data_IF_038125600049
#
_entry.id   IF_038125600049
#
_cell.length_a   1.000
_cell.length_b   1.000
_cell.length_c   1.000
_cell.angle_alpha   90.00
_cell.angle_beta   90.00
_cell.angle_gamma   90.00
#
_symmetry.space_group_name_H-M   'P 1'
#
loop_
_entity.id
_entity.type
_entity.pdbx_description
1 polymer ?
#
# COMPACT_ATOMS: atom_id res chain seq x y z
N UNK A 1 14.30 20.67 -46.31
CA UNK A 1 13.28 19.91 -45.09
C UNK A 1 14.35 20.08 -43.64
N UNK A 2 15.44 19.10 -43.67
CA UNK A 2 16.30 18.86 -42.37
C UNK A 2 16.61 19.31 -41.63
N UNK A 3 16.91 21.03 -41.77
CA UNK A 3 17.17 22.11 -40.56
C UNK A 3 16.48 22.46 -40.01
N UNK A 4 14.61 21.79 -40.32
CA UNK A 4 13.45 22.59 -39.29
C UNK A 4 13.57 21.17 -38.44
N UNK A 5 13.99 20.24 -38.32
CA UNK A 5 13.36 18.65 -37.60
C UNK A 5 14.54 18.76 -36.28
N UNK A 6 15.70 19.41 -36.53
CA UNK A 6 16.38 19.27 -35.53
C UNK A 6 16.33 20.40 -34.03
N UNK A 7 15.84 21.60 -34.51
CA UNK A 7 15.28 22.36 -33.07
C UNK A 7 14.19 21.62 -32.73
N UNK A 8 13.20 21.29 -33.49
CA UNK A 8 11.89 20.66 -32.91
C UNK A 8 12.23 19.01 -32.05
N UNK A 9 13.13 18.39 -32.28
CA UNK A 9 13.66 17.23 -31.72
C UNK A 9 14.70 17.54 -30.69
N UNK A 10 15.23 18.57 -30.29
CA UNK A 10 15.59 19.51 -29.03
C UNK A 10 15.05 19.57 -27.99
N UNK A 11 13.92 20.27 -28.52
CA UNK A 11 12.72 21.32 -28.12
C UNK A 11 11.87 19.87 -27.21
N UNK A 12 11.60 18.51 -28.06
CA UNK A 12 10.36 17.59 -27.68
C UNK A 12 11.72 16.53 -26.36
N UNK A 13 13.01 16.61 -27.00
CA UNK A 13 13.71 16.15 -25.94
C UNK A 13 13.90 16.90 -24.36
N UNK A 14 13.83 18.18 -24.77
CA UNK A 14 14.01 18.85 -23.13
C UNK A 14 12.39 19.40 -22.19
N UNK A 15 11.87 18.77 -23.11
CA UNK A 15 10.14 18.96 -22.26
C UNK A 15 9.93 17.59 -21.54
N UNK A 16 10.85 16.38 -21.68
CA UNK A 16 10.62 15.24 -21.49
C UNK A 16 11.49 15.29 -20.01
N UNK A 17 12.45 15.73 -20.33
CA UNK A 17 13.51 16.03 -19.06
C UNK A 17 12.67 16.69 -17.47
N UNK A 18 11.51 17.55 -17.72
CA UNK A 18 11.07 18.40 -16.69
C UNK A 18 9.85 17.34 -15.72
N UNK A 19 9.98 16.05 -15.95
CA UNK A 19 8.85 15.13 -15.15
C UNK A 19 9.61 14.76 -13.92
N UNK A 20 9.78 15.83 -13.22
CA UNK A 20 9.99 16.04 -11.80
C UNK A 20 8.47 15.22 -10.80
N UNK A 21 8.94 14.12 -10.64
CA UNK A 21 8.54 13.37 -9.50
C UNK A 21 8.46 14.13 -8.18
N UNK A 22 7.16 14.30 -7.30
CA UNK A 22 7.66 15.39 -5.99
C UNK A 22 8.92 14.34 -5.04
N UNK A 23 9.99 14.77 -4.81
CA UNK A 23 11.13 13.91 -4.17
C UNK A 23 10.67 13.73 -3.22
N UNK A 24 9.27 13.61 -2.75
CA UNK A 24 8.78 12.97 -1.47
C UNK A 24 7.03 12.48 -2.01
N UNK A 25 6.47 11.43 -2.76
CA UNK A 25 5.14 11.19 -2.91
C UNK A 25 4.30 11.00 -1.53
N UNK A 26 3.12 11.00 -1.69
CA UNK A 26 1.90 11.12 -0.66
C UNK A 26 1.57 9.39 -1.16
N UNK A 27 1.31 8.59 -0.38
CA UNK A 27 0.83 7.47 -0.02
C UNK A 27 -0.32 7.27 0.66
N UNK A 28 -1.28 6.61 -0.39
CA UNK A 28 -2.99 6.22 -0.08
C UNK A 28 -2.71 4.57 0.02
N UNK A 29 -2.80 4.29 0.72
CA UNK A 29 -3.06 2.56 0.90
C UNK A 29 -4.41 2.01 1.26
N UNK A 30 -4.84 1.60 -0.07
CA UNK A 30 -6.72 0.75 0.39
C UNK A 30 -6.16 -0.34 0.68
N UNK A 31 -6.90 -0.99 2.08
CA UNK A 31 -6.98 -2.10 2.55
C UNK A 31 -8.51 -2.40 2.29
N UNK A 32 -9.03 -3.70 1.66
CA UNK A 32 -10.32 -3.87 1.74
C UNK A 32 -10.71 -5.22 2.39
N UNK A 33 -10.76 -6.01 3.29
CA UNK A 33 -11.50 -6.92 3.74
C UNK A 33 -12.06 -7.94 3.32
N UNK A 34 -11.79 -8.98 2.98
CA UNK A 34 -12.12 -10.31 2.20
C UNK A 34 -12.82 -10.28 1.08
N UNK A 35 -11.92 -9.23 0.44
CA UNK A 35 -11.98 -8.77 -1.28
C UNK A 35 -11.03 -9.41 -1.71
N UNK A 36 -11.98 -10.80 -3.06
CA UNK A 36 -11.71 -11.21 -4.05
C UNK A 36 -11.53 -10.25 -5.11
N UNK A 37 -11.23 -10.75 -6.40
CA UNK A 37 -10.86 -10.14 -7.30
C UNK A 37 -11.85 -9.89 -8.58
N UNK A 38 -13.29 -9.82 -8.07
CA UNK A 38 -14.67 -9.73 -8.54
C UNK A 38 -14.69 -8.51 -8.99
N UNK A 39 -13.93 -7.47 -9.52
CA UNK A 39 -14.08 -6.31 -9.95
C UNK A 39 -13.87 -6.29 -11.54
N UNK A 40 -14.34 -5.16 -12.02
CA UNK A 40 -14.88 -5.09 -13.82
C UNK A 40 -13.28 -4.72 -14.26
N UNK A 41 -12.21 -4.40 -13.64
CA UNK A 41 -11.02 -4.52 -13.88
C UNK A 41 -10.31 -5.85 -13.89
N UNK A 42 -10.93 -6.82 -13.33
CA UNK A 42 -10.46 -8.13 -13.48
C UNK A 42 -11.33 -9.19 -14.46
N UNK A 43 -12.71 -8.22 -14.95
CA UNK A 43 -13.13 -9.09 -15.71
C UNK A 43 -14.64 -9.91 -14.95
N UNK A 44 -14.95 -9.24 -14.04
CA UNK A 44 -16.50 -9.42 -13.62
C UNK A 44 -17.33 -8.93 -14.26
N UNK A 45 -18.33 -10.03 -14.81
CA UNK A 45 -19.65 -9.26 -15.77
C UNK A 45 -20.70 -8.74 -14.75
N UNK A 46 -20.53 -9.02 -13.38
CA UNK A 46 -21.65 -8.87 -12.43
C UNK A 46 -20.82 -7.78 -11.23
N UNK A 47 -20.51 -7.73 -11.14
CA UNK A 47 -19.50 -6.40 -10.36
C UNK A 47 -19.81 -5.01 -10.96
N UNK A 48 -19.86 -4.09 -10.43
CA UNK A 48 -20.40 -2.74 -11.06
C UNK A 48 -19.37 -1.71 -9.96
N UNK A 49 -18.11 -1.53 -10.49
CA UNK A 49 -16.64 -1.28 -9.99
C UNK A 49 -16.37 0.46 -10.59
N UNK A 50 -17.01 0.99 -11.29
CA UNK A 50 -16.41 1.92 -11.89
C UNK A 50 -15.15 2.72 -11.51
N UNK A 51 -15.53 3.18 -10.17
CA UNK A 51 -14.12 4.28 -9.51
C UNK A 51 -12.93 3.36 -9.20
N UNK A 52 -12.67 1.63 -8.86
CA UNK A 52 -11.94 1.15 -9.08
C UNK A 52 -11.33 0.74 -10.61
N UNK A 53 -11.93 0.02 -11.39
CA UNK A 53 -11.77 0.35 -12.73
C UNK A 53 -11.09 1.46 -13.18
N UNK A 54 -11.64 3.02 -12.93
CA UNK A 54 -10.99 3.87 -13.25
C UNK A 54 -9.81 3.90 -12.83
N UNK A 55 -9.47 3.54 -11.23
CA UNK A 55 -8.06 3.47 -10.57
C UNK A 55 -7.38 3.14 -11.22
N UNK A 56 -7.81 1.56 -11.96
CA UNK A 56 -6.75 0.35 -12.42
C UNK A 56 -6.25 0.94 -13.65
N UNK A 57 -7.23 1.51 -14.37
CA UNK A 57 -6.98 1.99 -16.00
C UNK A 57 -5.96 3.35 -15.59
N UNK A 58 -5.84 3.58 -15.08
CA UNK A 58 -4.72 4.86 -14.57
C UNK A 58 -3.44 4.40 -14.00
N UNK A 59 -3.11 3.17 -13.23
CA UNK A 59 -2.33 2.35 -12.95
C UNK A 59 -1.67 1.47 -13.79
N UNK A 60 -0.98 0.24 -12.77
CA UNK A 60 -0.72 -0.74 -12.67
C UNK A 60 -1.17 -2.03 -12.24
N UNK A 61 -2.03 -2.58 -12.91
CA UNK A 61 -2.67 -3.89 -12.64
C UNK A 61 -2.15 -4.64 -12.31
N UNK A 62 -2.05 -5.92 -11.06
CA UNK A 62 -1.22 -7.33 -11.08
C UNK A 62 -2.62 -8.14 -11.21
N UNK A 63 -2.52 -9.14 -11.88
CA UNK A 63 -3.19 -10.10 -12.20
C UNK A 63 -2.97 -11.14 -11.56
N UNK A 64 -1.56 -11.28 -10.71
CA UNK A 64 -1.50 -12.52 -10.00
C UNK A 64 -0.44 -12.12 -8.73
N UNK A 65 -1.52 -11.63 -7.85
CA UNK A 65 -1.07 -11.04 -6.62
C UNK A 65 -2.14 -11.66 -5.46
N UNK A 66 -1.52 -12.90 -4.88
CA UNK A 66 -1.02 -13.38 -3.57
C UNK A 66 -1.09 -12.90 -1.97
N UNK A 67 -2.13 -13.48 -0.89
CA UNK A 67 -1.58 -12.91 0.49
C UNK A 67 -0.53 -14.21 1.07
N UNK A 68 0.10 -13.81 2.07
CA UNK A 68 0.86 -15.78 2.62
C UNK A 68 0.09 -16.11 3.05
N UNK A 69 -1.07 -15.55 3.90
CA UNK A 69 -2.08 -16.76 4.45
C UNK A 69 -3.75 -16.28 3.51
N UNK A 70 -4.25 -16.83 3.78
CA UNK A 70 -6.00 -16.41 4.00
C UNK A 70 -6.56 -16.39 4.70
N UNK A 71 -5.61 -15.95 5.64
CA UNK A 71 -6.88 -15.40 7.01
C UNK A 71 -5.97 -13.87 7.47
N UNK A 72 -7.02 -12.59 8.31
CA UNK A 72 -7.13 -11.47 8.77
C UNK A 72 -6.13 -11.27 8.73
N UNK A 73 -5.67 -11.42 9.92
CA UNK A 73 -4.05 -11.07 11.43
C UNK A 73 -2.97 -11.46 10.70
N UNK A 74 -2.75 -12.82 9.89
CA UNK A 74 -1.87 -13.10 9.48
C UNK A 74 -0.97 -12.17 8.20
N UNK A 75 -2.19 -12.13 7.45
CA UNK A 75 -1.66 -11.43 6.13
C UNK A 75 -1.81 -9.90 6.19
N UNK A 76 -2.80 -9.08 6.65
CA UNK A 76 -2.01 -8.17 7.74
C UNK A 76 -0.84 -7.83 8.36
N UNK A 77 0.04 -8.67 9.26
CA UNK A 77 0.76 -8.84 9.71
C UNK A 77 2.26 -8.65 8.66
N UNK A 78 1.45 -9.56 7.72
CA UNK A 78 2.73 -10.16 6.76
C UNK A 78 2.97 -9.11 6.06
N UNK A 79 1.97 -8.24 5.42
CA UNK A 79 1.83 -7.52 4.39
C UNK A 79 2.90 -5.92 5.20
N UNK A 80 1.98 -5.60 6.83
CA UNK A 80 3.01 -4.19 7.21
C UNK A 80 3.83 -4.85 7.70
N UNK A 81 4.68 -5.97 7.72
CA UNK A 81 5.91 -6.16 8.32
C UNK A 81 7.07 -6.62 7.09
N UNK A 82 6.66 -7.05 6.19
CA UNK A 82 7.42 -7.68 4.95
C UNK A 82 7.96 -8.99 5.61
N UNK A 83 7.81 -9.46 6.40
CA UNK A 83 8.08 -10.97 7.38
C UNK A 83 6.49 -11.87 6.80
N UNK A 84 7.20 -13.05 6.43
CA UNK A 84 6.38 -13.93 6.32
C UNK A 84 5.62 -14.51 7.28
N UNK A 85 4.23 -15.18 7.35
CA UNK A 85 3.81 -15.59 8.39
C UNK A 85 4.31 -16.74 9.81
N UNK A 86 4.91 -17.27 9.10
CA UNK A 86 5.88 -18.60 9.84
C UNK A 86 7.34 -17.70 10.54
N UNK A 87 7.76 -16.40 10.08
CA UNK A 87 9.02 -15.65 10.40
C UNK A 87 8.61 -15.23 11.93
N UNK A 88 7.20 -14.60 11.57
CA UNK A 88 6.77 -13.70 12.73
C UNK A 88 6.19 -14.52 13.77
N UNK A 89 5.40 -15.92 13.59
CA UNK A 89 4.35 -16.30 14.38
C UNK A 89 3.32 -16.02 14.32
N UNK A 90 2.88 -15.32 13.25
CA UNK A 90 1.60 -15.06 13.62
C UNK A 90 0.54 -15.74 12.44
N UNK A 91 0.21 -16.73 12.89
CA UNK A 91 -0.81 -18.04 12.25
C UNK A 91 -1.98 -17.88 12.46
N UNK A 92 -2.71 -17.41 13.38
CA UNK A 92 -3.89 -17.11 13.34
C UNK A 92 -4.37 -15.51 14.19
N UNK A 93 -5.80 -15.35 13.86
CA UNK A 93 -6.36 -14.32 14.67
C UNK A 93 -6.07 -13.73 16.06
N UNK A 94 -6.07 -14.76 16.98
CA UNK A 94 -5.54 -14.27 18.35
C UNK A 94 -4.39 -13.34 18.62
N UNK A 95 -3.48 -13.77 17.39
CA UNK A 95 -2.06 -13.46 18.38
C UNK A 95 -1.86 -11.77 17.54
N UNK A 96 -1.63 -10.65 17.99
CA UNK A 96 -1.08 -9.48 17.80
C UNK A 96 0.33 -9.55 17.48
N UNK A 97 1.04 -9.13 16.41
CA UNK A 97 2.42 -9.34 15.99
C UNK A 97 3.22 -8.63 16.30
N UNK A 98 3.10 -7.63 17.42
CA UNK A 98 3.91 -6.87 18.31
C UNK A 98 4.55 -7.66 19.81
N UNK A 99 3.28 -8.35 20.43
CA UNK A 99 3.54 -9.24 21.11
C UNK A 99 4.58 -10.36 21.03
N UNK A 100 4.54 -10.77 19.96
CA UNK A 100 5.80 -12.07 19.63
C UNK A 100 6.73 -11.43 18.89
N UNK A 101 6.41 -10.03 18.14
CA UNK A 101 8.06 -9.70 17.93
C UNK A 101 7.66 -8.13 17.81
N UNK A 102 7.95 -7.49 19.68
CA UNK A 102 8.34 -5.86 19.78
C UNK A 102 9.24 -5.30 19.13
N UNK A 103 10.25 -5.81 18.22
CA UNK A 103 11.10 -4.90 17.75
C UNK A 103 11.11 -4.64 16.07
N UNK A 104 10.10 -5.64 15.70
CA UNK A 104 10.02 -5.13 14.15
C UNK A 104 8.86 -4.24 13.70
N UNK A 105 9.63 -3.35 12.61
CA UNK A 105 9.40 -1.80 11.78
C UNK A 105 8.41 -2.16 11.12
N UNK A 106 6.96 -2.48 11.29
CA UNK A 106 5.77 -2.22 10.13
C UNK A 106 5.90 -0.86 9.31
N UNK A 107 5.26 -0.91 8.01
CA UNK A 107 5.58 0.02 6.85
C UNK A 107 4.92 1.15 7.40
N UNK A 108 3.98 1.58 7.73
CA UNK A 108 3.41 2.77 8.34
C UNK A 108 4.68 3.38 9.37
N UNK A 109 5.61 3.02 10.45
CA UNK A 109 6.47 3.50 11.24
C UNK A 109 7.54 3.68 9.82
N UNK A 110 8.00 2.89 8.52
CA UNK A 110 8.93 3.40 8.18
C UNK A 110 8.53 5.20 7.82
N UNK A 111 7.30 5.22 6.90
CA UNK A 111 6.95 6.51 6.84
C UNK A 111 6.90 8.04 7.73
N UNK A 112 6.53 7.02 8.72
CA UNK A 112 6.55 8.22 9.75
C UNK A 112 8.14 8.66 10.27
N UNK A 113 8.79 7.78 10.64
CA UNK A 113 10.45 8.24 10.56
C UNK A 113 10.82 9.13 9.86
N UNK A 114 10.35 8.78 8.61
CA UNK A 114 11.16 9.92 7.17
C UNK A 114 10.66 11.19 7.23
N UNK A 115 9.28 11.33 7.97
CA UNK A 115 8.97 12.48 8.22
C UNK A 115 9.16 13.57 9.64
N UNK A 116 8.52 15.36 9.29
CA UNK A 116 8.98 15.93 9.79
C UNK A 116 8.60 15.80 10.97
N UNK A 117 9.29 15.83 12.47
CA UNK A 117 9.66 15.54 13.85
C UNK A 117 8.29 15.29 15.07
N UNK A 118 7.33 16.81 14.35
CA UNK A 118 6.14 17.34 14.96
C UNK A 118 5.10 16.25 14.47
N UNK A 119 5.22 15.84 13.57
CA UNK A 119 3.99 15.06 12.69
C UNK A 119 4.58 13.83 12.32
N UNK A 120 5.40 13.36 13.12
CA UNK A 120 5.61 11.78 13.27
C UNK A 120 5.17 11.17 14.86
N UNK A 121 5.20 12.14 15.63
CA UNK A 121 4.58 12.34 16.86
C UNK A 121 3.17 11.77 16.96
N UNK A 122 2.59 12.72 16.34
CA UNK A 122 0.95 12.44 15.77
C UNK A 122 0.31 11.48 15.17
N UNK A 123 1.50 11.11 14.13
CA UNK A 123 1.18 9.95 13.23
C UNK A 123 1.35 8.61 13.94
N UNK A 124 1.89 8.88 14.60
CA UNK A 124 2.48 7.77 16.01
C UNK A 124 1.14 7.14 16.89
N UNK A 125 1.05 8.29 17.37
CA UNK A 125 0.01 8.39 18.53
C UNK A 125 -1.14 7.64 17.84
N UNK A 126 -1.48 8.48 16.63
CA UNK A 126 -2.86 7.76 15.74
C UNK A 126 -2.66 6.63 15.57
N UNK A 127 -1.38 5.67 14.74
CA UNK A 127 -1.09 4.67 14.15
C UNK A 127 -1.19 3.83 15.97
N UNK A 128 -0.76 3.95 16.58
CA UNK A 128 -1.14 3.22 18.43
C UNK A 128 -2.60 2.96 18.57
N UNK A 129 -3.19 4.20 18.71
CA UNK A 129 -4.41 4.09 18.81
C UNK A 129 -5.66 3.43 18.07
N UNK A 130 -5.12 3.55 16.63
CA UNK A 130 -5.97 2.60 15.78
C UNK A 130 -5.93 1.15 15.85
N UNK A 131 -4.50 0.66 16.36
CA UNK A 131 -4.04 -0.83 16.32
C UNK A 131 -5.14 -1.35 17.44
N UNK A 132 -5.12 -0.30 19.11
CA UNK A 132 -5.26 -0.88 20.20
C UNK A 132 -6.68 -0.92 19.77
N UNK A 133 -7.52 -0.47 19.13
CA UNK A 133 -9.15 -0.27 19.03
C UNK A 133 -9.45 -1.48 17.90
N UNK A 134 -8.86 -1.58 16.85
CA UNK A 134 -8.81 -3.06 16.16
C UNK A 134 -8.60 -4.37 17.01
N UNK A 135 -8.03 -4.78 18.12
CA UNK A 135 -7.46 -5.90 18.95
C UNK A 135 -8.89 -5.45 19.82
N UNK A 136 -9.90 -4.83 20.36
CA UNK A 136 -10.57 -4.57 21.59
C UNK A 136 -11.95 -4.66 20.80
N UNK A 137 -12.31 -4.88 19.35
CA UNK A 137 -13.39 -5.32 18.61
C UNK A 137 -13.07 -6.66 17.80
N UNK A 138 -12.09 -7.03 17.67
CA UNK A 138 -11.55 -8.89 17.48
C UNK A 138 -11.44 -9.74 18.64
N UNK A 139 -12.14 -9.20 19.94
CA UNK A 139 -12.33 -9.96 20.84
C UNK A 139 -13.92 -10.39 21.46
N UNK A 140 -14.90 -10.43 20.25
CA UNK A 140 -16.36 -10.09 20.01
C UNK A 140 -16.98 -11.15 19.08
#
# INVERSE_FOLDING_TARGET
MLMKIIPTLCLLLFISATSHAADRPNVLFLAIDDLRPELGCYGSEIAITPNLDKLASQGLLFNRAYCQQAICSPSRASLMTGARPDTIGVVENYAYFRDLNPDIVPLPQHFIADTQPALAADLLAQFKAGWKAQLATASN
#
